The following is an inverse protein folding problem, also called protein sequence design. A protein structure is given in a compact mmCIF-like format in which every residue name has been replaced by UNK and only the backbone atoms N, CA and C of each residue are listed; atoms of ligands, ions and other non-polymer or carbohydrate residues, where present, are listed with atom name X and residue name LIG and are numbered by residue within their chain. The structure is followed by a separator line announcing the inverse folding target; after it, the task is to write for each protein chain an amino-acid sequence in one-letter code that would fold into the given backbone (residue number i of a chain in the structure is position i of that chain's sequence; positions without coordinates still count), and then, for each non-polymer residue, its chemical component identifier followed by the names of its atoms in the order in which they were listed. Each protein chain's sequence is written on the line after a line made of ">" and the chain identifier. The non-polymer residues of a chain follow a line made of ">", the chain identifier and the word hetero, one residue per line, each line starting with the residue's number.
data_IF_902489173207
#
_entry.id   IF_902489173207
#
_cell.length_a   1.000
_cell.length_b   1.000
_cell.length_c   1.000
_cell.angle_alpha   90.00
_cell.angle_beta   90.00
_cell.angle_gamma   90.00
#
_symmetry.space_group_name_H-M   'P 1'
#
loop_
_entity.id
_entity.type
_entity.pdbx_description
1 polymer ?
#
# COMPACT_ATOMS: atom_id res chain seq x y z
N UNK A 1 19.75 11.85 -1.33
CA UNK A 1 18.73 11.93 -1.12
C UNK A 1 17.93 12.70 -0.25
N UNK A 2 17.01 13.90 -0.80
CA UNK A 2 16.51 14.75 0.61
C UNK A 2 15.22 14.36 1.24
N UNK A 3 15.35 14.72 2.44
CA UNK A 3 14.07 14.09 3.26
C UNK A 3 13.71 15.40 3.98
N UNK A 4 12.46 15.34 4.12
CA UNK A 4 11.24 16.32 4.78
C UNK A 4 10.42 15.34 5.81
N UNK A 5 10.26 15.94 7.26
CA UNK A 5 9.50 15.25 7.96
C UNK A 5 8.74 16.35 8.58
N UNK A 6 6.93 16.30 8.54
CA UNK A 6 6.15 17.03 9.04
C UNK A 6 4.80 16.43 9.74
N UNK A 7 4.09 17.38 10.29
CA UNK A 7 3.18 16.52 11.01
C UNK A 7 1.79 17.36 10.99
N UNK A 8 0.67 16.89 10.85
CA UNK A 8 -0.20 17.97 10.82
C UNK A 8 -2.07 17.32 12.14
N UNK A 9 -2.51 18.15 12.73
CA UNK A 9 -3.64 17.51 13.40
C UNK A 9 -4.56 16.61 12.44
N UNK A 10 -4.78 15.74 12.30
CA UNK A 10 -6.12 14.76 11.40
C UNK A 10 -7.46 14.74 12.00
N UNK A 11 -8.03 15.47 11.80
CA UNK A 11 -9.64 15.40 12.09
C UNK A 11 -9.72 14.29 11.69
N UNK A 12 -9.94 13.39 10.85
CA UNK A 12 -10.03 11.96 10.48
C UNK A 12 -9.69 10.87 11.49
N UNK A 13 -8.78 11.33 12.33
CA UNK A 13 -8.23 10.40 13.59
C UNK A 13 -8.18 11.13 14.73
N UNK A 14 -8.43 12.29 14.64
CA UNK A 14 -8.15 13.33 16.22
C UNK A 14 -7.26 13.17 17.10
N UNK A 15 -5.66 13.24 15.97
CA UNK A 15 -4.48 13.17 17.02
C UNK A 15 -3.45 13.45 15.54
N UNK A 16 -2.36 14.38 16.27
CA UNK A 16 -1.36 14.00 15.20
C UNK A 16 -0.94 13.45 14.43
N UNK A 17 -0.90 13.34 13.09
CA UNK A 17 -0.07 12.34 12.24
C UNK A 17 1.33 13.00 11.63
N UNK A 18 2.20 12.43 11.57
CA UNK A 18 3.59 12.83 11.03
C UNK A 18 3.70 12.06 9.77
N UNK A 19 4.59 12.90 9.21
CA UNK A 19 4.70 12.41 7.06
C UNK A 19 6.41 12.41 7.55
N UNK A 20 7.09 11.36 6.81
CA UNK A 20 8.26 11.60 5.80
C UNK A 20 8.09 11.68 4.55
N UNK A 21 8.75 12.78 3.74
CA UNK A 21 8.87 12.88 2.35
C UNK A 21 10.36 12.47 1.93
N UNK A 22 10.52 12.10 1.03
CA UNK A 22 11.76 10.89 0.37
C UNK A 22 11.76 11.99 -1.42
N UNK A 23 12.83 13.29 -1.91
CA UNK A 23 13.03 13.33 -2.76
C UNK A 23 12.09 14.66 -3.57
N UNK A 24 12.45 14.90 -4.20
CA UNK A 24 11.17 16.06 -5.15
C UNK A 24 10.61 15.75 -6.21
N UNK A 25 11.20 15.12 -6.67
CA UNK A 25 10.23 14.43 -7.92
C UNK A 25 10.10 12.95 -8.32
N UNK A 26 8.91 12.73 -9.54
CA UNK A 26 8.61 11.46 -10.15
C UNK A 26 7.11 11.17 -9.90
N UNK A 27 6.45 9.78 -9.97
CA UNK A 27 5.16 9.75 -8.98
C UNK A 27 5.71 9.09 -7.41
N UNK A 28 4.33 9.59 -7.47
CA UNK A 28 4.00 9.15 -5.54
C UNK A 28 3.98 7.98 -5.33
N UNK A 29 4.97 7.35 -4.30
CA UNK A 29 4.98 6.02 -4.02
C UNK A 29 4.44 6.54 -2.33
N UNK A 30 3.35 5.76 -2.36
CA UNK A 30 2.93 5.80 -0.73
C UNK A 30 3.36 5.08 0.04
N UNK A 31 4.09 4.90 1.37
CA UNK A 31 4.21 3.71 1.53
C UNK A 31 3.80 2.95 3.26
N UNK A 32 3.30 2.45 3.36
CA UNK A 32 2.08 1.86 4.54
C UNK A 32 2.85 1.08 5.07
N UNK A 33 3.75 1.69 6.43
CA UNK A 33 4.27 0.08 7.63
C UNK A 33 3.54 -0.86 7.76
N UNK A 34 4.40 -1.95 8.15
CA UNK A 34 3.91 -2.77 8.12
C UNK A 34 3.37 -3.14 9.62
N UNK A 35 3.15 -4.18 10.33
CA UNK A 35 1.98 -4.31 11.26
C UNK A 35 1.70 -2.98 12.15
N UNK A 36 2.34 -3.08 13.48
CA UNK A 36 2.15 -2.03 14.39
C UNK A 36 3.34 -0.50 14.45
N UNK A 37 4.05 -0.14 13.31
CA UNK A 37 5.07 0.49 12.58
C UNK A 37 4.93 2.21 12.53
N UNK A 38 5.50 2.67 12.69
CA UNK A 38 5.68 3.82 12.20
C UNK A 38 6.00 4.67 11.02
N UNK A 39 5.70 5.82 10.67
CA UNK A 39 6.21 6.37 9.27
C UNK A 39 7.95 6.49 9.22
N UNK A 40 8.91 6.12 10.20
CA UNK A 40 10.40 6.25 10.11
C UNK A 40 10.61 4.69 9.51
N UNK A 41 9.89 3.15 9.73
CA UNK A 41 10.05 2.34 9.92
C UNK A 41 11.07 1.53 8.51
N UNK A 42 10.55 2.14 7.25
CA UNK A 42 11.44 1.77 6.11
C UNK A 42 12.46 2.22 6.31
N UNK A 43 12.63 3.45 7.25
CA UNK A 43 14.23 3.95 7.07
C UNK A 43 14.94 3.09 7.70
N UNK A 44 14.77 3.03 9.21
CA UNK A 44 15.22 2.07 10.23
C UNK A 44 16.09 0.51 9.66
N UNK A 45 14.87 0.55 9.04
CA UNK A 45 15.31 -1.13 8.05
C UNK A 45 15.90 -1.06 6.64
N UNK A 46 16.64 0.16 6.74
CA UNK A 46 17.65 0.97 5.44
C UNK A 46 16.67 0.31 3.88
N UNK A 47 15.56 0.43 3.98
CA UNK A 47 14.75 0.13 2.49
C UNK A 47 14.63 1.45 1.97
N UNK A 48 15.13 2.59 2.26
CA UNK A 48 15.21 4.04 1.74
C UNK A 48 16.37 4.06 1.21
N UNK A 49 17.66 3.31 1.70
CA UNK A 49 18.65 3.22 1.34
C UNK A 49 18.76 3.02 -0.33
N UNK A 50 18.02 1.48 -0.31
CA UNK A 50 17.95 0.86 -1.62
C UNK A 50 17.26 1.01 -2.44
N UNK A 51 16.60 2.42 -2.39
CA UNK A 51 15.87 3.15 -3.18
C UNK A 51 15.91 4.77 -3.57
N UNK A 52 17.47 5.10 -2.84
CA UNK A 52 18.46 5.91 -3.06
C UNK A 52 18.50 6.60 -4.58
N UNK A 53 19.06 5.13 -5.38
CA UNK A 53 19.32 5.51 -6.84
C UNK A 53 17.67 6.53 -7.64
N UNK A 54 16.37 5.71 -7.37
CA UNK A 54 15.15 5.88 -7.67
C UNK A 54 14.87 7.23 -7.26
N UNK A 55 15.20 7.54 -6.32
CA UNK A 55 14.96 8.88 -5.56
C UNK A 55 15.69 9.87 -5.85
N UNK A 56 16.84 9.91 -5.87
CA UNK A 56 18.16 11.03 -6.28
C UNK A 56 18.02 11.32 -7.73
N UNK A 57 17.51 10.08 -8.68
CA UNK A 57 17.31 9.85 -10.33
C UNK A 57 15.75 10.53 -10.82
N UNK A 58 15.49 11.26 -9.36
CA UNK A 58 13.73 11.96 -9.54
C UNK A 58 13.03 10.92 -10.39
N UNK A 59 12.93 9.64 -10.11
CA UNK A 59 12.26 8.38 -10.83
C UNK A 59 10.65 8.41 -9.81
N UNK A 60 11.15 8.84 -8.76
CA UNK A 60 10.00 8.19 -7.22
C UNK A 60 10.07 9.54 -6.69
N UNK A 61 9.17 9.79 -5.89
CA UNK A 61 8.74 10.55 -4.97
C UNK A 61 8.01 10.06 -3.87
N UNK A 62 8.91 9.56 -2.44
CA UNK A 62 8.16 8.76 -1.30
C UNK A 62 7.79 9.60 -0.50
N UNK A 63 6.04 9.11 0.19
CA UNK A 63 5.96 9.62 1.30
C UNK A 63 4.97 8.17 2.29
N UNK A 64 6.07 8.42 3.22
CA UNK A 64 6.08 7.69 4.31
C UNK A 64 5.04 7.95 5.61
N UNK A 65 3.66 7.45 5.66
CA UNK A 65 2.78 7.66 6.77
C UNK A 65 2.88 6.66 7.89
N UNK A 66 1.84 7.57 8.99
CA UNK A 66 2.42 6.45 10.36
C UNK A 66 0.73 5.46 9.78
N UNK A 67 1.14 4.32 10.43
CA UNK A 67 0.00 3.15 10.84
C UNK A 67 -0.63 3.20 12.21
N UNK A 68 -1.79 3.14 12.33
CA UNK A 68 -2.96 3.17 13.41
C UNK A 68 -3.38 1.77 14.20
N UNK A 69 -2.20 0.92 13.53
CA UNK A 69 -2.57 -0.73 13.37
C UNK A 69 -3.08 -1.31 15.21
N UNK A 70 -2.21 -0.52 16.03
CA UNK A 70 -2.39 -0.40 17.84
C UNK A 70 -3.34 0.16 18.02
N UNK A 71 -4.13 1.11 17.25
CA UNK A 71 -5.28 1.73 17.78
C UNK A 71 -6.10 0.75 17.38
N UNK A 72 -6.30 -0.17 16.49
CA UNK A 72 -7.06 -1.25 15.74
C UNK A 72 -6.99 -2.31 15.33
N UNK A 73 -6.37 -2.66 14.33
CA UNK A 73 -6.35 -4.35 14.13
C UNK A 73 -5.61 -5.17 15.28
N UNK A 74 -4.49 -4.84 15.71
CA UNK A 74 -3.60 -4.88 16.48
C UNK A 74 -3.86 -4.72 18.04
N UNK A 75 -5.31 -4.26 18.64
CA UNK A 75 -5.33 -3.84 19.99
C UNK A 75 -5.83 -4.99 20.55
N UNK A 76 -5.10 -5.83 21.05
CA UNK A 76 -6.12 -6.56 21.72
C UNK A 76 -6.99 -6.52 23.41
N UNK A 77 -7.43 -5.04 23.13
CA UNK A 77 -8.17 -5.00 24.48
C UNK A 77 -9.22 -4.14 23.65
N UNK A 78 -9.30 -3.76 22.36
CA UNK A 78 -10.31 -3.59 21.81
C UNK A 78 -11.51 -3.98 21.55
N UNK A 79 -12.61 -3.72 21.73
CA UNK A 79 -13.58 -4.48 20.73
C UNK A 79 -14.25 -4.42 19.39
N UNK A 80 -13.79 -5.60 18.90
CA UNK A 80 -13.61 -5.79 17.12
C UNK A 80 -14.25 -4.95 16.46
N UNK A 81 -15.73 -4.26 16.72
CA UNK A 81 -16.06 -3.64 15.96
C UNK A 81 -15.68 -1.73 16.41
N UNK A 82 -15.02 -1.65 17.26
CA UNK A 82 -14.15 -0.51 17.49
C UNK A 82 -13.16 -0.27 16.42
N UNK A 83 -12.50 -1.64 16.70
CA UNK A 83 -11.09 -1.68 15.51
C UNK A 83 -11.62 -1.30 14.31
N UNK A 84 -12.80 -1.55 13.40
CA UNK A 84 -13.15 -1.86 12.56
C UNK A 84 -13.47 -0.07 12.55
N UNK A 85 -14.44 0.66 13.16
CA UNK A 85 -14.63 2.16 12.94
C UNK A 85 -12.84 2.35 13.35
N UNK A 86 -12.21 2.44 13.77
CA UNK A 86 -11.17 2.85 13.80
C UNK A 86 -10.16 2.95 12.50
N UNK A 87 -10.38 1.87 12.24
CA UNK A 87 -9.79 1.10 10.85
C UNK A 87 -10.13 2.35 9.78
N UNK A 88 -11.35 2.71 9.49
CA UNK A 88 -12.09 3.37 8.88
C UNK A 88 -12.10 4.97 9.13
N UNK A 89 -11.74 5.19 10.38
CA UNK A 89 -11.31 6.90 10.41
C UNK A 89 -9.58 6.79 9.49
N UNK A 90 -8.86 5.87 9.58
CA UNK A 90 -7.56 6.00 9.08
C UNK A 90 -7.98 5.70 7.39
N UNK A 91 -8.50 4.91 6.49
CA UNK A 91 -8.95 5.50 5.16
C UNK A 91 -9.41 6.52 5.35
N UNK A 92 -10.38 7.36 5.61
CA UNK A 92 -10.51 8.19 5.27
C UNK A 92 -9.90 9.22 6.10
N UNK A 93 -8.59 9.31 6.78
CA UNK A 93 -7.40 10.12 7.07
C UNK A 93 -6.35 10.10 5.57
N UNK A 94 -6.18 8.52 4.91
CA UNK A 94 -5.22 8.75 3.76
C UNK A 94 -6.12 9.09 2.85
N UNK A 95 -7.06 8.86 2.22
CA UNK A 95 -8.11 9.38 0.90
C UNK A 95 -8.10 11.20 1.28
N UNK A 96 -8.75 11.67 2.21
CA UNK A 96 -9.07 12.84 2.46
C UNK A 96 -7.71 13.76 2.78
N UNK A 97 -6.97 13.30 3.30
CA UNK A 97 -5.92 13.95 3.97
C UNK A 97 -4.87 13.82 3.06
N UNK A 98 -4.08 12.82 3.40
CA UNK A 98 -3.12 12.22 2.77
C UNK A 98 -2.84 12.31 1.06
N UNK A 99 -3.97 11.73 0.51
CA UNK A 99 -3.61 12.03 -0.70
C UNK A 99 -4.37 13.64 -1.27
N UNK A 100 -4.97 14.53 -0.70
CA UNK A 100 -4.86 15.73 -1.10
C UNK A 100 -3.43 16.55 -0.75
N UNK A 101 -2.83 16.10 0.29
CA UNK A 101 -1.65 16.33 0.69
C UNK A 101 -0.34 16.19 -0.40
N UNK A 102 -0.30 14.93 -0.93
CA UNK A 102 0.19 14.47 -2.12
C UNK A 102 0.24 15.24 -3.28
N UNK A 103 -0.77 15.01 -3.95
CA UNK A 103 -1.30 16.11 -4.73
C UNK A 103 -0.67 17.67 -4.72
N UNK A 104 -0.93 18.39 -3.19
CA UNK A 104 -0.64 19.38 -3.60
C UNK A 104 1.69 19.87 -3.38
N UNK A 105 1.60 18.58 -2.61
CA UNK A 105 3.23 18.45 -2.71
C UNK A 105 3.85 18.30 -3.95
N UNK A 106 3.63 17.52 -4.52
CA UNK A 106 3.55 17.42 -6.25
C UNK A 106 2.88 17.97 -6.95
N UNK A 107 2.01 17.37 -7.89
CA UNK A 107 0.97 17.96 -8.48
C UNK A 107 -0.27 17.16 -8.56
N UNK A 108 -1.41 18.01 -9.58
CA UNK A 108 -2.60 17.27 -9.28
C UNK A 108 -2.70 16.01 -9.88
N UNK A 109 -1.72 15.55 -11.19
CA UNK A 109 -1.49 14.92 -12.11
C UNK A 109 -0.62 13.72 -11.96
N UNK A 110 0.25 13.85 -10.81
CA UNK A 110 1.61 12.93 -10.44
C UNK A 110 0.28 11.74 -10.15
N UNK A 111 0.86 10.19 -10.47
CA UNK A 111 -0.08 9.37 -9.96
C UNK A 111 0.61 8.79 -8.60
N UNK A 112 -0.51 8.15 -7.94
CA UNK A 112 -0.08 7.64 -6.75
C UNK A 112 -0.08 6.52 -6.79
N UNK A 113 0.96 5.25 -6.12
CA UNK A 113 1.40 4.16 -5.95
C UNK A 113 1.39 3.90 -4.72
N UNK A 114 0.64 2.92 -3.79
CA UNK A 114 0.49 2.38 -2.56
C UNK A 114 1.20 1.36 -3.08
N UNK A 115 2.27 1.40 -1.64
CA UNK A 115 3.23 0.54 -1.79
C UNK A 115 3.16 -0.37 0.22
N UNK A 116 3.68 -1.40 0.52
CA UNK A 116 3.53 -2.13 2.00
C UNK A 116 3.74 -3.35 2.14
N UNK A 117 4.46 -3.94 3.25
CA UNK A 117 4.96 -4.84 3.38
C UNK A 117 4.03 -5.64 4.47
N UNK A 118 3.94 -7.00 4.29
CA UNK A 118 3.01 -7.69 5.31
C UNK A 118 1.70 -7.45 6.01
N UNK A 119 1.44 -6.40 7.06
CA UNK A 119 0.15 -5.60 7.21
C UNK A 119 0.27 -4.42 6.26
N UNK A 120 1.19 -3.41 5.60
CA UNK A 120 1.39 -2.51 4.81
C UNK A 120 0.68 -3.40 3.74
N UNK A 121 0.66 -4.13 2.92
CA UNK A 121 0.57 -4.76 1.92
C UNK A 121 -0.98 -4.65 1.88
N UNK A 122 -1.42 -5.47 2.69
CA UNK A 122 -2.79 -5.46 3.10
C UNK A 122 -3.67 -3.84 2.56
N UNK A 123 -2.78 -3.37 3.55
CA UNK A 123 -3.64 -1.65 3.38
C UNK A 123 -3.18 -1.38 1.87
N UNK A 124 -2.53 -1.22 1.40
CA UNK A 124 -1.93 -1.00 0.60
C UNK A 124 -2.54 -1.47 -0.65
N UNK A 125 -3.29 -2.82 -0.64
CA UNK A 125 -3.95 -3.26 -1.65
C UNK A 125 -5.35 -2.40 -1.36
N UNK A 126 -5.93 -2.49 -0.64
CA UNK A 126 -7.32 -2.31 0.16
C UNK A 126 -7.58 -0.98 -0.28
N UNK A 127 -6.97 0.30 -0.11
CA UNK A 127 -6.96 1.21 -0.29
C UNK A 127 -6.56 1.55 -2.11
N UNK A 128 -5.78 1.00 -3.16
CA UNK A 128 -5.95 0.71 -4.20
C UNK A 128 -7.37 0.39 -4.54
N UNK A 129 -7.87 -0.91 -4.53
CA UNK A 129 -9.32 -1.41 -5.13
C UNK A 129 -10.68 -0.69 -4.62
N UNK A 130 -10.28 0.11 -3.37
CA UNK A 130 -11.27 0.78 -2.79
C UNK A 130 -11.58 2.62 -3.58
N UNK A 131 -10.41 3.02 -3.87
CA UNK A 131 -10.55 4.32 -4.65
C UNK A 131 -9.03 4.15 -5.60
N UNK A 132 -9.64 3.60 -7.02
CA UNK A 132 -8.52 3.39 -7.96
C UNK A 132 -8.69 4.74 -8.92
N UNK A 133 -9.83 5.54 -8.69
CA UNK A 133 -9.68 6.94 -9.17
C UNK A 133 -9.15 7.62 -8.31
N UNK A 134 -8.46 7.55 -7.31
CA UNK A 134 -7.43 8.28 -6.52
C UNK A 134 -5.87 7.97 -6.60
N UNK A 135 -5.82 6.44 -6.65
CA UNK A 135 -4.37 5.55 -6.41
C UNK A 135 -4.92 4.74 -7.80
N UNK A 136 -3.49 5.22 -8.28
CA UNK A 136 -3.11 4.42 -9.88
C UNK A 136 -2.15 2.91 -10.05
N UNK A 137 -1.79 2.69 -8.46
CA UNK A 137 -1.43 0.99 -8.79
C UNK A 137 -1.21 0.63 -7.17
N UNK A 138 -0.91 -0.50 -6.92
CA UNK A 138 -0.39 -1.39 -5.86
C UNK A 138 1.07 -2.09 -6.04
N UNK A 139 1.78 -1.60 -4.78
CA UNK A 139 2.78 -2.94 -4.93
C UNK A 139 2.55 -3.43 -3.34
N UNK A 140 1.71 -4.49 -3.55
CA UNK A 140 1.76 -5.57 -2.24
C UNK A 140 3.18 -6.62 -1.67
N UNK A 141 4.10 -6.74 -1.16
CA UNK A 141 4.88 -7.79 -0.47
C UNK A 141 4.13 -8.27 0.44
N UNK A 142 4.55 -9.89 0.22
CA UNK A 142 4.44 -10.64 1.40
C UNK A 142 3.06 -10.35 2.31
N UNK A 143 1.90 -10.05 1.49
CA UNK A 143 0.77 -9.35 1.76
C UNK A 143 -0.71 -10.68 2.65
N UNK A 144 -1.15 -10.40 3.57
CA UNK A 144 -2.45 -11.02 3.42
C UNK A 144 -3.71 -10.34 3.53
N UNK A 145 -4.53 -10.57 2.78
CA UNK A 145 -5.87 -9.86 2.06
C UNK A 145 -7.21 -10.29 2.79
N UNK A 146 -7.06 -11.12 4.03
CA UNK A 146 -8.20 -11.57 4.59
C UNK A 146 -8.07 -10.66 6.44
N UNK A 147 -8.79 -10.11 7.02
CA UNK A 147 -8.65 -9.36 8.28
C UNK A 147 -9.84 -10.39 9.36
N UNK A 148 -10.09 -11.50 9.13
CA UNK A 148 -11.25 -11.91 9.89
C UNK A 148 -10.04 -12.59 11.11
N UNK A 149 -8.68 -12.80 11.05
CA UNK A 149 -8.20 -13.56 12.16
C UNK A 149 -8.14 -12.36 13.32
N UNK A 150 -8.22 -11.00 12.74
CA UNK A 150 -7.78 -9.74 13.62
C UNK A 150 -9.36 -9.47 14.47
N UNK A 151 -10.54 -10.02 14.16
CA UNK A 151 -11.79 -9.33 14.18
C UNK A 151 -12.45 -10.56 15.54
N UNK A 152 -11.41 -11.94 15.75
CA UNK A 152 -12.01 -12.82 16.92
C UNK A 152 -13.17 -12.88 16.44
N UNK A 153 -13.71 -13.38 15.17
CA UNK A 153 -15.15 -13.87 15.12
C UNK A 153 -16.36 -13.00 14.66
N UNK A 154 -15.74 -11.40 15.09
CA UNK A 154 -16.57 -10.60 14.56
C UNK A 154 -16.76 -10.45 13.05
N UNK A 155 -18.07 -10.00 12.57
CA UNK A 155 -18.19 -9.89 11.25
C UNK A 155 -19.22 -8.44 11.32
N UNK A 156 -18.76 -7.74 10.21
CA UNK A 156 -20.15 -6.67 9.93
C UNK A 156 -19.51 -6.47 8.42
N UNK A 157 -20.66 -5.27 8.23
CA UNK A 157 -20.54 -4.78 6.36
C UNK A 157 -19.12 -4.46 6.77
N UNK A 158 -18.93 -3.11 7.60
CA UNK A 158 -17.25 -2.57 7.94
C UNK A 158 -15.90 -3.69 7.07
N UNK A 159 -15.92 -4.91 8.19
CA UNK A 159 -14.81 -5.93 7.79
C UNK A 159 -14.86 -6.61 6.39
N UNK A 160 -16.23 -6.34 6.45
CA UNK A 160 -16.31 -6.89 4.61
C UNK A 160 -15.73 -6.02 3.56
N UNK A 161 -16.09 -5.02 4.30
CA UNK A 161 -15.52 -4.02 2.82
C UNK A 161 -13.68 -3.62 3.29
N UNK A 162 -13.13 -4.31 3.96
CA UNK A 162 -11.65 -4.11 4.21
C UNK A 162 -11.42 -5.00 4.02
N UNK A 163 -11.64 -6.30 3.96
CA UNK A 163 -10.95 -7.59 3.75
C UNK A 163 -11.56 -8.34 2.01
N UNK A 164 -10.08 -7.69 1.32
CA UNK A 164 -9.79 -8.16 -0.31
C UNK A 164 -10.66 -8.88 -0.75
N UNK A 165 -10.48 -10.20 -0.09
CA UNK A 165 -10.69 -11.50 -0.37
C UNK A 165 -11.97 -11.50 -0.39
N UNK A 166 -13.05 -11.08 0.77
CA UNK A 166 -14.28 -10.96 0.81
C UNK A 166 -15.13 -9.96 -0.41
N UNK A 167 -14.93 -8.87 -0.43
CA UNK A 167 -16.01 -8.37 -1.40
C UNK A 167 -15.34 -8.40 -2.42
N UNK A 168 -13.74 -8.15 -3.17
CA UNK A 168 -13.56 -8.79 -4.39
C UNK A 168 -14.67 -9.72 -5.14
N UNK A 169 -14.67 -10.63 -4.79
CA UNK A 169 -15.53 -11.75 -5.52
C UNK A 169 -16.81 -11.19 -5.93
N UNK A 170 -17.43 -10.10 -4.84
CA UNK A 170 -18.41 -9.90 -5.07
C UNK A 170 -19.03 -8.77 -5.90
N UNK A 171 -17.89 -8.06 -6.09
CA UNK A 171 -17.93 -6.95 -6.71
C UNK A 171 -18.41 -7.21 -7.83
N UNK A 172 -19.44 -5.95 -8.02
CA UNK A 172 -19.78 -5.99 -9.66
C UNK A 172 -19.76 -4.56 -10.50
N UNK A 173 -19.53 -3.42 -9.29
CA UNK A 173 -19.05 -2.08 -9.80
C UNK A 173 -18.72 -2.29 -11.31
N UNK A 174 -18.63 -1.77 -12.14
CA UNK A 174 -18.30 -1.80 -13.68
C UNK A 174 -17.43 -0.74 -13.88
N UNK A 175 -17.66 0.41 -13.37
CA UNK A 175 -16.73 1.93 -13.18
C UNK A 175 -15.24 1.64 -12.36
N UNK A 176 -15.60 0.58 -11.05
CA UNK A 176 -14.24 0.51 -10.67
C UNK A 176 -13.70 -0.46 -11.27
N UNK A 177 -14.31 -1.33 -11.60
CA UNK A 177 -13.23 -2.45 -12.52
C UNK A 177 -12.84 -1.98 -13.69
N UNK A 178 -13.28 -1.39 -14.47
CA UNK A 178 -12.66 -0.67 -15.42
C UNK A 178 -11.45 0.30 -15.11
N UNK A 179 -11.98 1.29 -14.15
CA UNK A 179 -10.74 1.84 -13.40
C UNK A 179 -9.98 0.99 -12.86
N UNK A 180 -9.79 0.11 -12.31
CA UNK A 180 -8.81 -0.80 -12.12
C UNK A 180 -8.01 -1.10 -13.37
N UNK A 181 -8.66 -1.45 -14.22
CA UNK A 181 -7.85 -2.12 -15.25
C UNK A 181 -7.25 -0.72 -16.33
N UNK A 182 -7.81 -0.09 -16.35
CA UNK A 182 -7.10 1.38 -16.53
C UNK A 182 -5.44 1.48 -16.33
N UNK A 183 -5.31 1.71 -14.62
CA UNK A 183 -4.52 1.60 -14.20
C UNK A 183 -3.53 1.16 -14.13
N UNK A 184 -3.43 -0.45 -14.16
CA UNK A 184 -2.56 -1.71 -14.93
C UNK A 184 -1.47 -1.91 -14.45
N UNK A 185 -1.48 -0.90 -12.82
CA UNK A 185 -0.24 -1.66 -11.98
C UNK A 185 -0.92 -2.51 -10.32
N UNK A 186 -0.88 -3.46 -10.77
CA UNK A 186 -1.36 -4.33 -9.33
C UNK A 186 -0.30 -5.20 -9.16
N UNK A 187 0.36 -5.47 -8.36
CA UNK A 187 1.40 -5.83 -8.16
C UNK A 187 1.40 -6.77 -6.95
N UNK A 188 1.49 -8.17 -6.61
CA UNK A 188 1.68 -9.02 -5.56
C UNK A 188 3.15 -9.85 -5.98
N UNK A 189 3.77 -9.72 -4.75
CA UNK A 189 5.01 -9.95 -4.53
C UNK A 189 5.32 -11.05 -3.44
N UNK A 190 5.59 -12.18 -3.48
CA UNK A 190 5.55 -12.65 -1.95
C UNK A 190 7.14 -13.96 -2.61
N UNK A 191 7.86 -14.04 -0.98
CA UNK A 191 8.82 -14.99 -0.35
C UNK A 191 7.83 -16.74 -0.82
N UNK A 192 8.78 -17.80 -0.87
CA UNK A 192 8.37 -18.86 -0.23
C UNK A 192 9.35 -19.20 1.05
N UNK A 193 10.19 -18.46 1.85
CA UNK A 193 10.83 -18.76 2.82
C UNK A 193 9.77 -18.63 3.91
N UNK A 194 10.87 -18.75 4.91
CA UNK A 194 10.30 -18.96 6.68
C UNK A 194 9.09 -17.67 7.02
N UNK A 195 8.48 -17.84 7.73
CA UNK A 195 6.93 -17.49 7.86
C UNK A 195 6.32 -16.53 6.47
N UNK A 196 6.59 -16.94 5.23
CA UNK A 196 6.02 -16.43 3.76
C UNK A 196 4.88 -17.62 3.46
N UNK A 197 3.44 -16.70 3.13
CA UNK A 197 2.27 -17.47 2.96
C UNK A 197 1.58 -17.35 0.98
N UNK A 198 2.49 -18.20 0.33
CA UNK A 198 2.60 -17.41 -1.20
C UNK A 198 1.37 -17.98 -1.80
N UNK A 199 0.53 -19.26 -0.90
CA UNK A 199 -0.57 -19.60 -1.13
C UNK A 199 -1.86 -18.20 -0.78
N UNK A 200 -1.88 -18.18 0.06
CA UNK A 200 -2.72 -16.41 -0.01
C UNK A 200 -2.54 -15.64 -0.38
N UNK A 201 -1.40 -15.79 -1.29
CA UNK A 201 -1.30 -14.30 -2.76
C UNK A 201 -2.08 -14.95 -3.76
N UNK A 202 -1.68 -16.32 -3.86
CA UNK A 202 -1.95 -16.81 -5.03
C UNK A 202 -3.85 -17.34 -4.94
N UNK A 203 -4.35 -17.48 -3.78
CA UNK A 203 -6.00 -17.42 -3.53
C UNK A 203 -6.43 -15.90 -4.03
N UNK A 204 -5.63 -14.99 -3.37
CA UNK A 204 -6.39 -13.66 -4.00
C UNK A 204 -6.66 -13.22 -5.36
N UNK A 205 -5.26 -13.36 -5.65
CA UNK A 205 -4.54 -14.06 -7.45
C UNK A 205 -5.54 -14.09 -8.14
N UNK A 206 -6.30 -15.25 -7.76
CA UNK A 206 -7.14 -16.36 -8.52
C UNK A 206 -8.47 -15.73 -8.38
N UNK A 207 -9.04 -14.97 -7.52
CA UNK A 207 -9.93 -13.71 -7.16
C UNK A 207 -10.13 -12.82 -8.57
N UNK A 208 -8.61 -12.09 -8.83
CA UNK A 208 -8.43 -10.79 -9.24
C UNK A 208 -8.38 -11.47 -10.80
N UNK A 209 -8.22 -12.70 -11.71
CA UNK A 209 -8.48 -13.34 -12.48
C UNK A 209 -9.50 -13.58 -13.09
N UNK A 210 -10.66 -14.24 -12.16
CA UNK A 210 -11.79 -14.37 -12.04
C UNK A 210 -12.66 -13.25 -12.45
N UNK A 211 -12.24 -12.07 -12.08
CA UNK A 211 -12.41 -10.67 -12.35
C UNK A 211 -12.48 -10.07 -13.69
N UNK A 212 -11.44 -10.53 -14.64
CA UNK A 212 -10.62 -9.97 -15.59
C UNK A 212 -9.86 -8.73 -15.21
N UNK A 213 -9.29 -8.72 -14.15
CA UNK A 213 -8.48 -7.86 -13.69
C UNK A 213 -6.85 -8.61 -14.20
N UNK A 214 -6.05 -7.63 -14.54
CA UNK A 214 -4.58 -7.57 -14.89
C UNK A 214 -3.97 -7.73 -13.63
N UNK A 215 -2.92 -8.54 -13.30
CA UNK A 215 -2.00 -8.57 -12.09
C UNK A 215 -0.84 -9.31 -12.29
N UNK A 216 -0.04 -9.02 -11.61
CA UNK A 216 1.33 -9.84 -11.60
C UNK A 216 1.32 -10.40 -10.05
N UNK A 217 1.77 -11.93 -9.94
CA UNK A 217 1.68 -12.83 -9.01
C UNK A 217 3.50 -12.88 -9.01
N UNK A 218 4.47 -12.76 -8.40
CA UNK A 218 5.57 -12.81 -8.22
C UNK A 218 6.10 -14.38 -7.03
N UNK A 219 6.71 -15.05 -7.20
CA UNK A 219 6.45 -16.22 -6.23
C UNK A 219 8.00 -16.35 -5.83
N UNK A 220 9.05 -15.33 -4.90
CA UNK A 220 10.87 -15.82 -5.29
C UNK A 220 10.62 -17.33 -4.14
N UNK A 221 11.84 -17.55 -4.43
CA UNK A 221 12.50 -19.18 -4.00
C UNK A 221 12.54 -18.89 -2.43
N UNK A 222 12.93 -19.77 -2.04
CA UNK A 222 12.76 -20.20 -0.69
C UNK A 222 14.01 -19.62 0.30
N UNK A 223 14.89 -19.18 -0.24
CA UNK A 223 15.63 -18.24 0.18
C UNK A 223 15.53 -16.73 1.19
N UNK A 224 13.85 -16.52 0.27
CA UNK A 224 13.53 -15.32 0.50
C UNK A 224 12.30 -15.30 1.65
N UNK A 225 12.61 -15.34 2.83
CA UNK A 225 11.85 -14.88 4.07
C UNK A 225 10.67 -13.72 4.46
N UNK A 226 9.70 -13.62 4.95
CA UNK A 226 8.92 -12.47 5.53
C UNK A 226 9.71 -11.73 6.35
N UNK A 227 10.64 -10.65 5.76
CA UNK A 227 12.00 -9.89 6.49
C UNK A 227 12.17 -8.92 5.34
N UNK A 228 12.65 -8.19 6.15
CA UNK A 228 13.29 -6.65 5.57
C UNK A 228 14.72 -7.40 4.20
N UNK A 229 15.40 -7.68 4.21
CA UNK A 229 16.05 -8.23 3.44
C UNK A 229 15.41 -8.87 2.01
N UNK A 230 14.22 -9.56 1.73
CA UNK A 230 13.77 -10.11 0.78
C UNK A 230 12.50 -8.87 0.24
N UNK A 231 12.25 -7.66 1.13
CA UNK A 231 11.47 -6.62 0.78
C UNK A 231 12.59 -5.69 0.60
N UNK A 232 13.75 -5.36 0.57
CA UNK A 232 14.94 -4.45 0.26
C UNK A 232 15.42 -4.91 -0.70
N UNK A 233 15.40 -6.09 -1.65
CA UNK A 233 15.59 -6.99 -2.99
C UNK A 233 13.86 -6.36 -3.51
N UNK A 234 13.12 -7.30 -3.41
CA UNK A 234 11.84 -6.70 -4.01
C UNK A 234 11.53 -5.47 -4.66
N UNK A 235 11.12 -4.71 -3.34
CA UNK A 235 11.48 -3.10 -4.16
C UNK A 235 11.93 -2.34 -5.13
N UNK A 236 13.50 -2.45 -5.30
CA UNK A 236 13.82 -2.01 -5.99
C UNK A 236 14.03 -2.57 -7.10
N UNK A 237 14.10 -3.73 -7.28
CA UNK A 237 14.05 -4.83 -8.44
C UNK A 237 12.41 -4.47 -9.58
N UNK A 238 11.23 -4.37 -8.60
CA UNK A 238 9.99 -3.70 -9.33
C UNK A 238 10.24 -2.65 -9.86
N UNK A 239 10.26 -1.10 -8.88
CA UNK A 239 10.57 -0.16 -9.66
C UNK A 239 11.55 -0.04 -10.59
N UNK A 240 12.72 -1.21 -10.77
CA UNK A 240 13.56 -0.89 -12.30
C UNK A 240 12.73 -1.53 -13.38
N UNK A 241 11.94 -2.59 -13.15
CA UNK A 241 11.94 -3.41 -14.31
C UNK A 241 10.22 -2.46 -14.67
N UNK A 242 9.36 -2.44 -13.73
CA UNK A 242 7.73 -2.25 -13.86
C UNK A 242 7.35 -0.74 -13.80
N UNK A 243 7.81 -0.16 -13.48
CA UNK A 243 7.39 1.32 -13.24
C UNK A 243 8.36 2.23 -14.48
N UNK A 244 9.52 1.62 -15.03
CA UNK A 244 10.06 2.53 -16.14
C UNK A 244 9.18 3.66 -16.99
N UNK A 245 7.81 3.03 -17.15
CA UNK A 245 6.92 3.97 -18.51
C UNK A 245 6.31 4.67 -17.37
N UNK A 246 6.26 5.07 -16.14
CA UNK A 246 5.82 6.06 -15.29
C UNK A 246 6.31 7.05 -15.14
N UNK A 247 8.09 7.01 -15.32
CA UNK A 247 9.34 8.42 -15.61
C UNK A 247 8.73 8.88 -17.06
N UNK A 248 8.38 8.32 -17.96
CA UNK A 248 8.69 9.03 -18.90
C UNK A 248 7.56 9.73 -19.97
N UNK A 249 6.31 10.18 -18.54
CA UNK A 249 5.01 10.74 -19.22
C UNK A 249 5.08 12.38 -19.03
N UNK A 250 6.39 13.02 -18.26
CA UNK A 250 6.78 14.19 -18.32
C UNK A 250 8.00 14.72 -19.00
N UNK A 251 8.49 14.38 -19.74
CA UNK A 251 9.69 14.39 -20.68
C UNK A 251 9.53 14.48 -21.70
N UNK A 252 8.32 14.85 -22.61
CA UNK A 252 8.05 14.30 -24.18
C UNK A 252 7.03 16.32 -24.23
N UNK A 253 6.60 17.01 -23.73
CA UNK A 253 6.28 18.35 -23.54
C UNK A 253 7.23 19.33 -23.26
N UNK A 254 8.99 19.38 -23.49
CA UNK A 254 9.45 20.46 -23.36
C UNK A 254 10.19 20.81 -24.73
#
# INVERSE_FOLDING_TARGET
>A
MEKTTGSWYSPSLNKEMPIAVYGNYGFALLMIPTAAADYLEYERFQLMDTLRPFIDGGKVKIYSVDSINNESWLNNNMNPRDKVIRHQQWNNYIFNEVVPFIRTNSSQETPIVTCGASFGALHSMNLFLKRPDLINGVIAMSGVYDLTEYTKGYYDEDVYFNSPMHYMPNLTDHGILEQIRKNGHLHILTGSGSHEDPSSSGRFGKILYDKGLWYELDVWGNEWSHDWPTWRAMLPHYLGTRFCLLYTSDAADE
#
